data_IF_401506853275
#
_entry.id   IF_401506853275
#
_cell.length_a   1.000
_cell.length_b   1.000
_cell.length_c   1.000
_cell.angle_alpha   90.00
_cell.angle_beta   90.00
_cell.angle_gamma   90.00
#
_symmetry.space_group_name_H-M   'P 1'
#
loop_
_entity.id
_entity.type
_entity.pdbx_description
1 polymer ?
#
# COMPACT_ATOMS: atom_id res chain seq x y z
N UNK A 1 39.85 -7.83 7.47
CA UNK A 1 40.47 -7.22 6.74
C UNK A 1 40.74 -5.64 6.65
N UNK A 2 42.12 -5.64 6.74
CA UNK A 2 42.36 -3.44 6.62
C UNK A 2 42.03 -3.11 5.22
N UNK A 3 40.91 -2.48 5.14
CA UNK A 3 40.79 -1.69 4.26
C UNK A 3 41.40 -0.55 3.97
N UNK A 4 42.28 -0.76 3.39
CA UNK A 4 43.10 1.04 3.04
C UNK A 4 42.10 1.54 2.80
N UNK A 5 41.82 2.92 3.27
CA UNK A 5 41.08 3.53 2.68
C UNK A 5 41.08 4.34 1.73
N UNK A 6 40.79 3.89 0.45
CA UNK A 6 40.73 4.72 -0.64
C UNK A 6 40.56 5.77 -0.64
N UNK A 7 41.72 7.04 -0.42
CA UNK A 7 41.33 8.23 -0.44
C UNK A 7 41.53 9.18 -1.82
N UNK A 8 40.76 9.40 -2.23
CA UNK A 8 40.34 10.35 -3.26
C UNK A 8 40.69 11.80 -3.66
N UNK A 9 41.52 12.06 -4.25
CA UNK A 9 41.64 13.74 -4.15
C UNK A 9 41.41 14.12 -5.81
N UNK A 10 40.49 15.30 -5.08
CA UNK A 10 39.67 16.18 -6.41
C UNK A 10 40.53 17.38 -6.37
N UNK A 11 40.55 17.92 -7.29
CA UNK A 11 41.42 18.84 -7.87
C UNK A 11 40.98 20.41 -7.32
N UNK A 12 41.31 21.42 -6.78
CA UNK A 12 40.80 22.42 -6.46
C UNK A 12 39.92 23.29 -7.81
N UNK A 13 38.72 23.28 -6.67
CA UNK A 13 37.41 23.84 -7.76
C UNK A 13 37.77 24.94 -8.03
N UNK A 14 37.22 25.45 -9.69
CA UNK A 14 37.80 26.68 -10.32
C UNK A 14 36.30 27.59 -9.82
N UNK A 15 36.92 28.83 -9.75
CA UNK A 15 36.21 30.07 -8.95
C UNK A 15 35.01 29.71 -9.74
N UNK A 16 33.73 29.91 -9.04
CA UNK A 16 32.43 30.24 -9.52
C UNK A 16 32.13 31.79 -9.67
N UNK A 17 32.40 31.94 -10.96
CA UNK A 17 32.41 33.52 -11.15
C UNK A 17 31.00 34.00 -10.94
N UNK A 18 30.56 35.00 -10.55
CA UNK A 18 29.88 35.78 -10.20
C UNK A 18 28.44 34.89 -9.65
N UNK A 19 27.08 35.56 -9.81
CA UNK A 19 25.89 35.12 -9.40
C UNK A 19 25.37 33.78 -9.82
N UNK A 20 26.60 32.86 -10.16
CA UNK A 20 25.98 31.49 -10.87
C UNK A 20 25.29 30.73 -9.46
N UNK A 21 24.87 29.99 -9.98
CA UNK A 21 24.54 28.25 -8.72
C UNK A 21 25.52 27.78 -8.61
N UNK A 22 25.60 27.65 -6.95
CA UNK A 22 26.86 26.44 -6.01
C UNK A 22 26.97 25.42 -7.12
N UNK A 23 25.74 24.59 -7.62
CA UNK A 23 24.87 23.04 -7.65
C UNK A 23 24.37 23.86 -8.77
N UNK A 24 24.34 22.57 -9.77
CA UNK A 24 23.08 22.91 -11.24
C UNK A 24 22.99 21.81 -11.41
N UNK A 25 23.18 20.41 -10.31
CA UNK A 25 22.97 19.12 -10.77
C UNK A 25 22.31 18.47 -9.60
N UNK A 26 21.21 17.64 -9.67
CA UNK A 26 20.39 17.24 -8.60
C UNK A 26 21.29 16.70 -7.05
N UNK A 27 22.83 16.14 -7.10
CA UNK A 27 23.22 15.58 -6.04
C UNK A 27 24.43 16.78 -5.36
N UNK A 28 24.09 17.81 -6.33
CA UNK A 28 24.96 19.38 -5.78
C UNK A 28 23.93 20.26 -4.84
N UNK A 29 22.44 20.07 -5.43
CA UNK A 29 21.79 20.83 -5.28
C UNK A 29 20.73 20.30 -4.04
N UNK A 30 20.69 18.71 -3.68
CA UNK A 30 20.31 17.61 -2.72
C UNK A 30 21.45 18.34 -1.18
N UNK A 31 22.69 18.38 -1.60
CA UNK A 31 24.01 19.00 -0.66
C UNK A 31 24.14 20.14 -0.56
N UNK A 32 23.91 21.37 -0.89
CA UNK A 32 23.48 22.43 -0.72
C UNK A 32 22.04 22.34 0.41
N UNK A 33 20.80 21.86 -0.29
CA UNK A 33 19.91 22.02 0.67
C UNK A 33 20.16 21.18 2.03
N UNK A 34 20.62 20.37 1.98
CA UNK A 34 21.45 19.51 3.66
C UNK A 34 22.29 20.41 4.23
N UNK A 35 22.80 21.27 3.64
CA UNK A 35 23.86 21.95 4.47
C UNK A 35 22.90 23.62 4.69
N UNK A 36 21.99 23.98 3.99
CA UNK A 36 21.60 24.71 4.47
C UNK A 36 20.17 25.25 5.07
N UNK A 37 19.48 23.76 5.37
CA UNK A 37 18.43 23.50 6.12
C UNK A 37 17.34 23.92 6.16
N UNK A 38 16.85 24.23 4.80
CA UNK A 38 15.79 25.43 4.13
C UNK A 38 14.47 25.62 5.03
N UNK A 39 13.91 24.41 5.61
CA UNK A 39 13.01 23.74 6.35
C UNK A 39 13.21 23.76 7.56
N UNK A 40 14.04 24.20 8.11
CA UNK A 40 14.52 24.46 9.52
C UNK A 40 14.45 23.05 10.62
N UNK A 41 14.24 22.08 9.84
CA UNK A 41 14.26 20.80 10.67
C UNK A 41 15.32 20.03 11.63
N UNK A 42 16.52 20.78 11.36
CA UNK A 42 17.75 20.22 11.71
C UNK A 42 17.83 21.78 13.08
N UNK A 43 18.02 22.54 12.23
CA UNK A 43 18.70 23.75 13.32
C UNK A 43 17.62 24.64 13.86
N UNK A 44 16.14 24.39 13.48
CA UNK A 44 15.10 25.48 13.74
C UNK A 44 15.05 26.72 12.34
N UNK A 45 14.66 27.90 12.99
CA UNK A 45 14.19 28.50 12.11
C UNK A 45 15.90 29.05 12.25
N UNK A 46 16.26 29.51 10.90
CA UNK A 46 17.99 29.71 10.71
C UNK A 46 18.23 31.14 11.71
N UNK A 47 18.54 31.25 12.92
CA UNK A 47 19.61 32.11 13.29
C UNK A 47 20.76 33.10 12.09
N UNK A 48 20.00 34.23 13.23
CA UNK A 48 20.91 35.62 11.85
C UNK A 48 22.31 35.37 11.60
N UNK A 49 23.20 34.91 13.03
CA UNK A 49 24.99 34.38 12.80
C UNK A 49 25.22 32.99 11.91
N UNK A 50 24.00 32.32 11.94
CA UNK A 50 24.14 31.37 10.72
C UNK A 50 24.30 31.34 9.29
N UNK A 51 23.17 32.21 9.15
CA UNK A 51 22.96 32.98 7.70
C UNK A 51 23.96 33.57 7.35
N UNK A 52 24.60 34.31 8.05
CA UNK A 52 25.55 35.47 7.88
C UNK A 52 27.19 34.87 7.88
N UNK A 53 27.29 33.21 8.41
CA UNK A 53 28.73 32.61 8.20
C UNK A 53 28.31 31.58 7.10
N UNK A 54 26.74 31.26 6.75
CA UNK A 54 26.85 30.41 5.37
C UNK A 54 27.07 31.45 3.93
N UNK A 55 26.98 33.18 3.91
CA UNK A 55 26.32 33.65 3.26
C UNK A 55 27.80 34.29 2.81
N UNK A 56 28.77 34.06 3.98
CA UNK A 56 30.14 34.39 3.79
C UNK A 56 30.97 32.98 3.12
N UNK A 57 30.62 31.82 3.17
CA UNK A 57 30.77 30.70 2.95
C UNK A 57 30.60 30.44 1.19
N UNK A 58 29.67 30.84 1.29
CA UNK A 58 29.18 31.18 -0.43
C UNK A 58 30.27 31.81 -0.81
N UNK A 59 30.71 33.69 -0.97
CA UNK A 59 31.89 34.21 -1.31
C UNK A 59 32.76 33.43 -1.30
N UNK A 60 33.56 32.48 -0.62
CA UNK A 60 34.61 32.03 -0.42
C UNK A 60 34.81 31.22 -1.50
N UNK A 61 34.25 29.98 -1.51
CA UNK A 61 33.32 29.34 -2.25
C UNK A 61 33.67 29.89 -3.71
N UNK A 62 33.14 30.77 -3.96
CA UNK A 62 32.81 31.58 -5.37
C UNK A 62 34.36 31.89 -5.97
N UNK A 63 34.77 32.77 -4.48
CA UNK A 63 36.52 33.28 -4.91
C UNK A 63 37.28 32.06 -5.60
N UNK A 64 37.65 30.96 -5.15
CA UNK A 64 38.56 29.95 -4.92
C UNK A 64 39.38 29.69 -4.10
N UNK A 65 38.78 30.39 -2.47
CA UNK A 65 39.43 30.43 -1.51
C UNK A 65 39.94 28.94 -1.38
N UNK A 66 39.41 27.48 -2.15
CA UNK A 66 39.17 26.29 -1.33
C UNK A 66 40.45 25.83 -2.02
N UNK A 67 41.51 25.16 -1.59
CA UNK A 67 42.26 24.41 -2.41
C UNK A 67 41.47 23.09 -2.59
N UNK A 68 42.54 22.16 -3.38
CA UNK A 68 42.41 20.77 -3.21
C UNK A 68 41.65 20.18 -1.80
N UNK A 69 40.47 18.97 -2.46
CA UNK A 69 39.75 18.44 -1.60
C UNK A 69 39.88 16.94 -1.45
N UNK A 70 40.55 16.34 -0.31
CA UNK A 70 40.14 14.89 0.07
C UNK A 70 39.31 14.64 0.26
N UNK A 71 39.22 13.35 0.01
CA UNK A 71 38.08 12.53 -0.06
C UNK A 71 38.17 11.37 0.26
N UNK A 72 37.61 10.57 1.61
CA UNK A 72 37.59 9.13 2.33
C UNK A 72 36.20 8.89 2.89
N UNK A 73 36.39 7.55 2.88
CA UNK A 73 35.09 7.13 4.05
C UNK A 73 34.87 8.30 4.83
N UNK A 74 33.55 8.62 5.12
CA UNK A 74 32.98 9.34 6.39
C UNK A 74 33.62 10.61 5.97
N UNK A 75 34.50 11.27 5.42
CA UNK A 75 35.60 12.61 5.83
C UNK A 75 35.69 13.21 4.31
N UNK A 76 35.86 14.54 4.52
CA UNK A 76 35.98 15.58 3.19
C UNK A 76 37.24 16.58 4.20
N UNK A 77 38.27 16.78 3.36
CA UNK A 77 39.21 17.89 3.85
C UNK A 77 39.64 18.56 3.12
N UNK A 78 39.84 20.21 3.28
CA UNK A 78 41.04 20.92 2.78
C UNK A 78 41.41 21.84 3.14
N UNK A 79 42.44 22.42 2.06
CA UNK A 79 43.08 24.01 2.37
C UNK A 79 41.88 25.08 2.31
N UNK A 80 41.30 26.13 3.50
CA UNK A 80 40.98 26.58 2.56
C UNK A 80 41.61 28.43 3.13
N UNK A 81 41.64 29.22 1.93
CA UNK A 81 42.13 30.62 2.44
C UNK A 81 41.72 31.32 2.94
N UNK A 82 41.58 32.14 4.14
CA UNK A 82 41.26 33.62 4.52
C UNK A 82 42.14 34.76 5.08
N UNK A 83 41.84 35.16 5.98
CA UNK A 83 42.63 36.72 6.51
C UNK A 83 44.22 35.99 6.63
N UNK A 84 44.27 34.95 7.05
CA UNK A 84 46.15 34.54 7.47
C UNK A 84 46.54 33.97 6.65
N UNK A 85 47.72 34.30 6.56
CA UNK A 85 48.73 33.97 5.25
C UNK A 85 48.79 32.55 5.47
N UNK A 86 48.57 31.67 6.64
CA UNK A 86 48.59 30.19 6.34
C UNK A 86 47.05 29.52 5.82
N UNK A 87 46.86 28.86 4.88
CA UNK A 87 45.47 28.56 4.67
C UNK A 87 45.25 27.27 5.82
N UNK A 88 43.42 27.86 6.31
CA UNK A 88 42.96 26.84 7.74
C UNK A 88 42.86 25.59 7.20
N UNK A 89 42.93 24.62 7.69
CA UNK A 89 42.71 23.65 7.66
C UNK A 89 41.11 23.31 8.45
N UNK A 90 40.46 22.24 6.77
CA UNK A 90 39.18 22.23 6.90
C UNK A 90 38.80 20.67 7.05
N UNK A 91 37.56 20.73 7.93
CA UNK A 91 37.17 19.01 7.73
C UNK A 91 35.63 18.95 7.72
N UNK A 92 35.13 17.79 7.02
CA UNK A 92 33.78 17.44 7.12
C UNK A 92 33.65 16.28 7.56
N UNK A 93 32.81 15.91 8.66
CA UNK A 93 32.59 14.38 8.72
C UNK A 93 31.01 14.02 8.59
N UNK A 94 30.53 13.30 7.94
CA UNK A 94 29.85 12.52 7.47
C UNK A 94 29.38 11.53 8.09
N UNK A 95 28.72 10.46 8.13
CA UNK A 95 28.25 9.43 8.81
C UNK A 95 28.55 8.33 7.30
N UNK A 96 28.93 7.32 7.66
CA UNK A 96 29.03 6.03 6.57
C UNK A 96 28.03 5.39 6.18
N UNK A 97 27.67 4.90 4.70
CA UNK A 97 26.27 3.94 4.86
C UNK A 97 26.46 2.83 5.46
N UNK A 98 25.69 2.05 6.47
CA UNK A 98 25.96 0.76 6.95
C UNK A 98 25.84 -0.25 5.71
N UNK A 99 26.94 -1.18 5.60
CA UNK A 99 26.73 -2.43 4.77
C UNK A 99 25.18 -2.73 4.25
N UNK A 100 24.61 -2.92 5.30
CA UNK A 100 23.30 -3.10 5.39
C UNK A 100 22.19 -2.77 4.20
N UNK A 101 22.76 -1.05 4.18
CA UNK A 101 21.77 0.15 3.89
C UNK A 101 22.74 0.21 2.23
N UNK A 102 23.66 -0.55 2.00
CA UNK A 102 24.62 -0.69 0.73
C UNK A 102 23.94 -1.47 -0.02
N UNK A 103 23.40 -3.03 0.64
CA UNK A 103 22.77 -3.66 0.45
C UNK A 103 21.45 -3.69 -0.30
N UNK A 104 20.72 -2.37 0.68
CA UNK A 104 19.42 -2.37 0.12
C UNK A 104 19.76 -1.47 -1.03
N UNK A 105 20.48 -0.33 -1.21
CA UNK A 105 20.79 0.57 -2.63
C UNK A 105 21.10 -0.46 -3.58
N UNK A 106 22.26 -1.18 -3.74
CA UNK A 106 22.73 -2.63 -4.81
C UNK A 106 21.56 -3.04 -5.12
N UNK A 107 20.63 -3.42 -4.40
CA UNK A 107 19.36 -4.46 -4.79
C UNK A 107 18.44 -3.27 -5.62
N UNK A 108 18.31 -2.46 -5.08
CA UNK A 108 17.40 -1.26 -5.98
C UNK A 108 18.37 -0.98 -7.56
N UNK A 109 19.82 -0.59 -7.36
CA UNK A 109 20.23 -0.68 -8.64
C UNK A 109 20.44 -1.83 -9.71
N UNK A 110 20.34 -2.95 -8.84
CA UNK A 110 20.47 -4.74 -9.95
C UNK A 110 19.21 -4.35 -10.17
N UNK A 111 17.51 -4.03 -10.00
CA UNK A 111 16.56 -4.02 -10.34
C UNK A 111 16.61 -3.40 -11.20
N UNK A 112 16.95 -1.82 -11.57
CA UNK A 112 16.84 -1.09 -12.57
C UNK A 112 17.56 -1.89 -14.09
N UNK A 113 18.64 -2.63 -13.79
CA UNK A 113 19.40 -3.48 -15.09
C UNK A 113 20.71 -3.28 -15.14
N UNK A 114 21.28 -3.59 -16.39
CA UNK A 114 22.91 -3.36 -16.82
C UNK A 114 23.35 -1.87 -17.20
N UNK A 115 21.87 -1.34 -17.69
CA UNK A 115 22.00 -0.20 -17.86
C UNK A 115 22.95 1.45 -16.99
N UNK A 116 22.39 0.98 -15.63
CA UNK A 116 23.05 1.79 -14.60
C UNK A 116 24.21 1.04 -14.27
N UNK A 117 24.71 0.15 -14.36
CA UNK A 117 26.34 -0.23 -14.48
C UNK A 117 26.91 0.55 -15.22
N UNK A 118 25.90 0.83 -16.50
CA UNK A 118 27.08 1.46 -17.92
C UNK A 118 27.15 3.08 -17.63
N UNK A 119 26.26 3.47 -17.32
CA UNK A 119 26.34 5.24 -16.33
C UNK A 119 27.00 5.04 -15.34
N UNK A 120 27.05 4.44 -13.93
CA UNK A 120 28.00 4.00 -12.75
C UNK A 120 29.53 3.77 -13.33
N UNK A 121 29.90 3.04 -14.33
CA UNK A 121 31.21 2.81 -14.96
C UNK A 121 31.60 3.95 -15.72
N UNK A 122 31.17 4.69 -16.31
CA UNK A 122 31.40 6.51 -16.78
C UNK A 122 31.30 7.30 -15.24
N UNK A 123 31.47 6.96 -14.37
CA UNK A 123 31.53 7.77 -13.32
C UNK A 123 30.43 8.62 -13.06
N UNK A 124 28.65 8.40 -14.13
CA UNK A 124 27.78 8.96 -13.62
C UNK A 124 26.56 8.18 -12.30
N UNK A 125 26.21 9.71 -11.60
CA UNK A 125 25.11 9.11 -10.98
C UNK A 125 23.91 9.73 -11.46
N UNK A 126 23.27 9.12 -12.75
CA UNK A 126 21.91 10.31 -13.47
C UNK A 126 20.88 9.41 -12.76
N UNK A 127 19.87 10.00 -13.19
CA UNK A 127 18.29 9.83 -12.96
C UNK A 127 17.90 8.35 -12.16
N UNK A 128 18.65 6.99 -13.13
CA UNK A 128 18.50 6.10 -13.23
C UNK A 128 18.55 5.78 -11.53
N UNK A 129 20.19 5.95 -11.24
CA UNK A 129 20.81 5.82 -9.76
C UNK A 129 19.83 6.49 -8.83
N UNK A 130 19.28 8.08 -8.78
CA UNK A 130 18.67 8.60 -8.14
C UNK A 130 17.33 7.82 -7.66
N UNK A 131 16.92 7.73 -9.10
CA UNK A 131 15.19 7.10 -8.67
C UNK A 131 15.22 5.79 -8.07
N UNK A 132 16.26 4.91 -8.14
CA UNK A 132 16.01 3.83 -7.61
C UNK A 132 17.06 3.55 -6.28
N UNK A 133 17.56 4.91 -6.10
CA UNK A 133 17.69 5.18 -4.15
C UNK A 133 16.59 5.58 -3.68
N UNK A 134 15.86 6.66 -4.40
CA UNK A 134 14.89 6.98 -3.30
C UNK A 134 13.47 6.22 -3.75
N UNK A 135 13.81 4.81 -4.50
CA UNK A 135 12.59 4.14 -4.13
C UNK A 135 12.48 3.27 -3.21
N UNK A 136 14.11 3.02 -2.46
CA UNK A 136 14.56 2.43 -1.16
C UNK A 136 14.45 2.95 0.11
N UNK A 137 14.10 4.83 -0.26
CA UNK A 137 14.59 5.58 0.91
C UNK A 137 15.90 5.72 1.39
N UNK A 138 16.76 5.84 0.24
CA UNK A 138 18.37 5.91 0.50
C UNK A 138 19.22 6.89 0.11
N UNK A 139 19.71 7.80 1.20
CA UNK A 139 20.04 9.26 0.81
C UNK A 139 21.65 8.89 0.46
N UNK A 140 22.26 9.35 -0.71
CA UNK A 140 23.56 9.54 -0.52
C UNK A 140 24.02 10.62 0.04
N UNK A 141 23.30 11.68 -0.27
CA UNK A 141 23.49 12.87 0.47
C UNK A 141 23.34 12.62 2.31
N UNK A 142 23.93 13.44 2.95
CA UNK A 142 24.07 13.25 4.28
C UNK A 142 22.85 14.02 4.72
N UNK A 143 21.94 13.65 5.92
CA UNK A 143 20.83 14.72 6.34
C UNK A 143 20.92 15.89 6.93
N UNK A 144 20.49 17.03 7.07
CA UNK A 144 21.13 18.27 8.16
C UNK A 144 21.93 18.14 8.93
N UNK A 145 21.28 17.09 10.21
CA UNK A 145 22.03 16.91 11.16
C UNK A 145 23.28 16.06 11.70
N UNK A 146 23.42 15.12 10.03
CA UNK A 146 24.69 14.34 10.07
C UNK A 146 26.12 14.95 10.19
N UNK A 147 26.21 16.52 9.36
CA UNK A 147 27.13 17.10 9.25
C UNK A 147 28.31 17.34 10.47
N UNK A 148 29.11 17.08 10.93
CA UNK A 148 30.19 17.70 11.45
C UNK A 148 31.37 18.16 11.13
N UNK A 149 31.52 19.57 12.10
CA UNK A 149 32.54 20.33 11.15
C UNK A 149 33.36 20.46 12.00
N UNK A 150 35.19 20.79 11.22
CA UNK A 150 36.01 21.23 11.82
C UNK A 150 36.92 22.06 10.96
N UNK A 151 37.35 23.25 12.07
CA UNK A 151 38.22 24.43 11.55
C UNK A 151 39.35 24.88 12.11
N UNK A 152 40.23 24.96 11.33
CA UNK A 152 41.69 25.73 12.55
C UNK A 152 41.78 26.78 12.53
N UNK A 153 40.11 27.43 12.50
CA UNK A 153 40.18 29.06 12.50
C UNK A 153 39.12 29.17 13.85
N UNK A 154 39.98 30.40 14.46
CA UNK A 154 39.23 30.85 15.24
C UNK A 154 37.36 31.56 15.79
N UNK A 155 36.79 30.94 14.44
CA UNK A 155 35.27 31.11 14.71
C UNK A 155 35.05 29.74 14.97
N UNK A 156 33.94 29.89 16.15
CA UNK A 156 33.63 28.56 16.86
C UNK A 156 32.07 28.23 15.97
N UNK A 157 31.90 28.54 15.17
CA UNK A 157 30.69 28.51 14.44
C UNK A 157 30.63 26.93 14.32
N UNK A 158 29.26 27.12 13.74
CA UNK A 158 29.02 25.63 13.12
C UNK A 158 27.82 25.85 12.17
N UNK A 159 28.10 25.66 11.11
CA UNK A 159 29.63 25.76 10.13
C UNK A 159 30.09 27.18 9.97
N UNK A 160 31.52 27.40 10.75
CA UNK A 160 32.29 28.61 9.96
C UNK A 160 32.46 29.02 9.15
N UNK A 161 32.69 29.99 8.74
CA UNK A 161 32.53 30.59 7.15
C UNK A 161 33.77 29.73 6.28
N UNK A 162 35.02 29.28 6.72
CA UNK A 162 35.76 28.37 5.85
C UNK A 162 34.87 26.92 5.40
N UNK A 163 34.33 26.33 7.30
CA UNK A 163 33.72 24.84 6.89
C UNK A 163 32.71 25.10 5.66
N UNK A 164 32.03 26.17 5.48
CA UNK A 164 30.77 26.59 4.98
C UNK A 164 31.43 26.38 3.52
N UNK A 165 32.24 27.05 3.15
CA UNK A 165 33.07 27.33 2.24
C UNK A 165 33.85 26.10 1.29
N UNK A 166 34.18 24.81 2.07
CA UNK A 166 34.80 23.62 1.65
C UNK A 166 32.78 22.83 1.24
N UNK A 167 32.46 22.83 2.19
CA UNK A 167 30.88 22.40 1.59
C UNK A 167 30.41 22.69 0.53
N UNK A 168 30.29 24.04 0.06
CA UNK A 168 29.45 24.60 -1.00
C UNK A 168 30.60 24.32 -2.48
N UNK A 169 32.05 24.19 -2.01
CA UNK A 169 32.99 23.92 -2.62
C UNK A 169 32.70 22.25 -3.68
N UNK A 170 32.36 21.90 -2.42
CA UNK A 170 32.13 20.48 -2.58
C UNK A 170 30.93 20.11 -3.54
N UNK A 171 29.92 20.62 -2.66
CA UNK A 171 28.31 20.79 -3.69
C UNK A 171 28.85 20.70 -5.19
N UNK A 172 29.51 21.96 -5.70
CA UNK A 172 29.94 22.02 -6.99
C UNK A 172 30.70 21.33 -7.52
N UNK A 173 31.40 20.45 -7.20
CA UNK A 173 32.40 19.48 -7.58
C UNK A 173 31.35 18.22 -7.72
N UNK A 174 30.72 17.71 -6.99
CA UNK A 174 29.37 17.34 -7.43
C UNK A 174 28.78 17.09 -8.64
N UNK A 175 28.64 18.09 -9.31
CA UNK A 175 28.26 18.78 -10.82
C UNK A 175 28.87 18.02 -12.02
N UNK A 176 29.93 17.54 -11.81
CA UNK A 176 31.11 16.61 -12.45
C UNK A 176 31.73 15.43 -11.47
N UNK A 177 31.69 15.04 -10.49
CA UNK A 177 32.17 14.14 -9.94
C UNK A 177 31.26 13.05 -9.13
N UNK A 178 30.63 13.08 -9.35
CA UNK A 178 29.41 11.95 -8.76
C UNK A 178 29.67 10.83 -8.11
N UNK A 179 30.61 10.06 -8.37
CA UNK A 179 31.24 9.33 -7.63
C UNK A 179 32.25 9.41 -6.19
N UNK A 180 32.21 10.73 -6.11
CA UNK A 180 33.05 11.69 -4.93
C UNK A 180 32.01 11.00 -3.39
N UNK A 181 30.57 11.23 -4.11
CA UNK A 181 29.49 10.88 -2.86
C UNK A 181 29.80 9.20 -2.04
N UNK A 182 30.29 8.66 -3.41
CA UNK A 182 29.95 7.27 -3.28
C UNK A 182 31.11 7.02 -2.48
N UNK A 183 32.76 7.41 -2.57
CA UNK A 183 33.33 7.56 -1.51
C UNK A 183 33.46 8.11 -0.26
N UNK A 184 32.85 9.15 -0.06
CA UNK A 184 32.45 9.69 0.75
C UNK A 184 31.26 8.93 1.63
N UNK A 185 30.83 7.96 0.97
CA UNK A 185 29.24 7.03 2.12
C UNK A 185 29.96 5.50 2.22
N UNK A 186 31.15 5.48 1.71
CA UNK A 186 32.59 4.18 2.24
C UNK A 186 32.31 3.13 1.16
N UNK A 187 31.51 3.35 0.10
CA UNK A 187 32.03 2.48 -1.33
C UNK A 187 32.35 3.12 -2.49
N UNK A 188 33.85 2.88 -2.55
CA UNK A 188 34.26 4.25 -4.13
C UNK A 188 33.79 3.17 -5.40
N UNK A 189 33.95 3.99 -6.18
CA UNK A 189 33.56 3.69 -7.94
C UNK A 189 33.46 2.60 -8.08
N UNK A 190 34.75 2.15 -8.28
CA UNK A 190 35.44 0.44 -8.76
C UNK A 190 34.51 -0.07 -7.72
N UNK A 191 34.63 -0.43 -6.26
CA UNK A 191 33.72 -0.99 -5.25
C UNK A 191 32.32 -1.53 -6.36
N UNK A 192 31.79 -0.18 -5.73
CA UNK A 192 30.24 -0.08 -6.47
C UNK A 192 29.90 -0.91 -8.08
N UNK A 193 30.41 -0.71 -8.59
CA UNK A 193 30.69 -1.31 -9.87
C UNK A 193 30.92 -2.65 -9.89
N UNK A 194 31.46 -3.07 -9.20
CA UNK A 194 32.01 -4.46 -8.83
C UNK A 194 31.02 -5.84 -8.02
N UNK A 195 30.63 -4.79 -7.31
CA UNK A 195 29.35 -5.07 -6.21
C UNK A 195 28.12 -5.22 -6.88
N UNK A 196 27.31 -4.36 -7.80
CA UNK A 196 26.70 -4.19 -9.03
C UNK A 196 27.05 -5.52 -9.93
N UNK A 197 27.55 -5.62 -10.47
CA UNK A 197 28.36 -6.37 -11.84
C UNK A 197 27.94 -8.01 -11.01
N UNK A 198 28.72 -8.03 -9.87
CA UNK A 198 28.29 -9.38 -9.31
C UNK A 198 26.97 -10.11 -8.99
N UNK A 199 25.91 -9.01 -8.69
CA UNK A 199 24.49 -8.93 -8.40
C UNK A 199 23.89 -9.86 -9.64
N UNK A 200 24.12 -8.59 -10.68
CA UNK A 200 23.61 -8.58 -12.10
C UNK A 200 23.62 -9.98 -11.94
N UNK A 201 24.97 -10.81 -12.47
CA UNK A 201 25.90 -11.83 -13.04
C UNK A 201 24.96 -13.20 -12.02
N UNK A 202 24.68 -13.04 -10.87
CA UNK A 202 23.81 -13.82 -9.66
C UNK A 202 22.76 -13.50 -10.16
N UNK A 203 22.01 -12.91 -10.57
CA UNK A 203 20.49 -12.62 -10.96
C UNK A 203 20.19 -13.30 -12.47
N UNK A 204 21.09 -13.10 -13.29
CA UNK A 204 20.90 -14.10 -14.61
C UNK A 204 21.09 -15.37 -14.43
N UNK A 205 22.32 -15.53 -13.62
CA UNK A 205 22.48 -17.35 -13.11
C UNK A 205 21.58 -17.94 -12.37
N UNK A 206 20.60 -16.93 -11.93
CA UNK A 206 19.34 -17.85 -10.89
C UNK A 206 18.40 -17.81 -11.92
N UNK A 207 18.03 -16.70 -12.89
CA UNK A 207 16.68 -16.80 -14.03
C UNK A 207 17.46 -18.18 -14.81
N UNK A 208 18.67 -18.27 -15.60
CA UNK A 208 18.86 -19.18 -16.15
C UNK A 208 19.18 -20.76 -15.21
N UNK A 209 18.96 -20.56 -13.96
CA UNK A 209 19.04 -22.41 -13.20
C UNK A 209 17.46 -22.36 -13.31
N UNK A 210 16.49 -21.65 -13.31
CA UNK A 210 14.85 -21.39 -13.28
C UNK A 210 14.65 -21.53 -14.64
N UNK A 211 14.91 -21.44 -15.66
CA UNK A 211 14.72 -21.80 -17.13
C UNK A 211 15.66 -23.23 -16.99
N UNK A 212 16.33 -23.42 -17.28
CA UNK A 212 17.08 -24.91 -16.83
C UNK A 212 16.40 -25.71 -16.21
N UNK A 213 15.52 -25.64 -15.05
CA UNK A 213 14.78 -26.49 -14.29
C UNK A 213 13.33 -26.37 -14.53
N UNK A 214 12.85 -25.69 -15.12
CA UNK A 214 11.46 -25.47 -16.32
C UNK A 214 12.04 -26.20 -17.02
N UNK A 215 12.93 -26.09 -18.25
CA UNK A 215 13.31 -27.04 -19.12
C UNK A 215 13.31 -28.78 -18.98
N UNK A 216 14.57 -28.65 -17.36
CA UNK A 216 14.44 -30.56 -17.47
C UNK A 216 12.87 -31.06 -16.80
N UNK A 217 11.70 -30.48 -16.86
CA UNK A 217 10.74 -31.21 -16.92
C UNK A 217 10.90 -32.29 -15.17
N UNK A 218 9.57 -32.54 -14.75
CA UNK A 218 9.58 -33.35 -13.82
C UNK A 218 10.24 -35.07 -15.10
N UNK A 219 11.42 -35.47 -14.11
CA UNK A 219 11.51 -37.14 -15.06
C UNK A 219 10.51 -37.97 -15.06
N UNK A 220 9.53 -38.05 -15.24
CA UNK A 220 8.60 -38.34 -15.25
C UNK A 220 8.28 -39.37 -16.95
N UNK A 221 8.12 -40.64 -16.49
CA UNK A 221 7.29 -41.13 -17.64
C UNK A 221 6.02 -41.10 -17.54
N UNK A 222 5.59 -40.66 -19.12
CA UNK A 222 4.12 -40.11 -19.43
C UNK A 222 3.40 -41.24 -19.33
N UNK A 223 2.69 -40.57 -18.29
CA UNK A 223 1.52 -41.23 -17.68
C UNK A 223 1.11 -42.35 -18.55
N UNK A 224 0.73 -41.88 -19.68
CA UNK A 224 0.04 -43.36 -20.64
C UNK A 224 0.86 -44.38 -21.21
N UNK A 225 2.28 -44.02 -21.08
CA UNK A 225 3.16 -45.00 -20.72
C UNK A 225 3.34 -46.20 -20.06
N UNK A 226 2.84 -45.41 -18.43
CA UNK A 226 2.56 -46.11 -17.15
C UNK A 226 1.68 -47.08 -17.36
N UNK A 227 0.63 -46.46 -17.75
CA UNK A 227 -0.93 -46.81 -17.64
C UNK A 227 -0.71 -48.27 -19.06
N UNK A 228 -0.59 -47.93 -20.29
CA UNK A 228 -0.45 -48.63 -20.92
C UNK A 228 0.45 -50.27 -20.49
N UNK A 229 1.74 -50.29 -19.71
CA UNK A 229 2.44 -51.15 -19.38
C UNK A 229 1.14 -52.10 -18.40
N UNK A 230 0.52 -51.16 -17.35
CA UNK A 230 0.22 -51.59 -16.47
C UNK A 230 -1.24 -52.45 -16.98
N UNK A 231 -1.96 -51.54 -17.73
CA UNK A 231 -2.91 -52.43 -18.59
C UNK A 231 -2.72 -53.88 -18.98
N UNK A 232 -1.79 -53.50 -19.91
CA UNK A 232 -1.23 -54.95 -20.80
C UNK A 232 -0.59 -55.96 -19.43
N UNK A 233 0.11 -55.26 -18.24
CA UNK A 233 0.59 -56.71 -17.50
C UNK A 233 -0.18 -57.26 -16.18
N UNK A 234 -1.40 -56.50 -15.93
CA UNK A 234 -2.53 -56.88 -15.10
C UNK A 234 -3.97 -56.88 -15.66
N UNK A 235 -4.33 -56.96 -17.02
CA UNK A 235 -5.59 -56.89 -17.57
C UNK A 235 -6.26 -55.37 -17.34
N UNK A 236 -7.15 -54.59 -18.13
CA UNK A 236 -7.80 -53.97 -17.43
C UNK A 236 -9.32 -54.33 -16.12
N UNK A 237 -8.66 -53.75 -14.98
CA UNK A 237 -9.86 -54.03 -13.89
C UNK A 237 -11.13 -53.42 -14.15
N UNK A 238 -11.95 -54.58 -14.09
CA UNK A 238 -13.57 -53.87 -14.50
C UNK A 238 -13.80 -52.96 -13.96
N UNK A 239 -14.93 -51.51 -14.85
CA UNK A 239 -15.00 -50.66 -14.63
C UNK A 239 -15.92 -50.60 -12.85
N UNK A 240 -14.94 -49.83 -12.17
CA UNK A 240 -15.91 -50.38 -10.23
C UNK A 240 -17.46 -49.64 -10.74
N UNK A 241 -18.15 -50.20 -9.96
CA UNK A 241 -19.63 -49.55 -9.78
C UNK A 241 -19.23 -48.28 -9.45
N UNK A 242 -20.21 -47.63 -10.48
CA UNK A 242 -20.19 -46.10 -9.88
C UNK A 242 -20.55 -46.05 -8.29
N UNK A 243 -19.84 -45.50 -7.94
CA UNK A 243 -19.84 -44.66 -6.00
C UNK A 243 -21.12 -44.41 -6.16
N UNK A 244 -21.97 -44.91 -4.77
CA UNK A 244 -22.94 -43.94 -4.40
C UNK A 244 -22.89 -42.47 -4.58
N UNK A 245 -23.92 -41.24 -4.88
CA UNK A 245 -23.88 -39.81 -4.97
C UNK A 245 -23.14 -39.81 -3.75
N UNK A 246 -22.21 -38.89 -3.74
CA UNK A 246 -21.68 -38.21 -2.12
C UNK A 246 -22.84 -37.60 -1.59
N UNK A 247 -22.96 -38.04 -0.19
CA UNK A 247 -24.13 -36.86 0.16
C UNK A 247 -23.27 -35.54 0.63
N UNK A 248 -24.31 -34.90 -0.22
CA UNK A 248 -24.13 -32.98 -0.13
C UNK A 248 -23.49 -32.88 1.48
N UNK A 249 -22.43 -33.04 1.56
CA UNK A 249 -21.71 -32.51 2.75
C UNK A 249 -21.74 -30.87 2.31
N UNK A 250 -22.58 -30.27 2.58
CA UNK A 250 -22.65 -28.52 3.01
C UNK A 250 -21.23 -28.04 3.85
N UNK A 251 -20.26 -28.69 3.85
CA UNK A 251 -19.00 -28.42 4.86
C UNK A 251 -17.95 -27.82 3.63
N UNK A 252 -18.07 -26.43 3.51
CA UNK A 252 -17.19 -26.01 2.63
C UNK A 252 -15.52 -26.27 2.46
N UNK A 253 -15.48 -26.53 1.20
CA UNK A 253 -13.78 -27.01 1.01
C UNK A 253 -12.89 -26.27 1.72
N UNK A 254 -12.21 -26.88 2.86
CA UNK A 254 -11.30 -26.21 3.65
C UNK A 254 -9.78 -26.79 2.92
N UNK A 255 -9.08 -26.00 2.29
CA UNK A 255 -7.86 -25.92 1.83
C UNK A 255 -6.84 -25.92 2.82
N UNK A 256 -6.36 -27.64 2.77
CA UNK A 256 -5.64 -28.19 3.69
C UNK A 256 -4.48 -28.81 2.63
N UNK A 257 -3.73 -27.40 1.79
CA UNK A 257 -2.52 -27.83 1.26
C UNK A 257 -1.43 -27.22 2.49
N UNK A 258 -0.30 -27.98 2.38
CA UNK A 258 0.76 -27.58 3.26
C UNK A 258 1.14 -26.61 2.36
N UNK A 259 1.55 -25.08 2.83
CA UNK A 259 1.91 -23.88 2.01
C UNK A 259 3.30 -24.04 2.28
N UNK A 260 4.02 -24.84 1.34
CA UNK A 260 5.86 -25.00 1.36
C UNK A 260 6.50 -23.35 1.00
N UNK A 261 6.98 -22.91 1.73
CA UNK A 261 7.54 -21.16 1.97
C UNK A 261 8.28 -20.84 0.51
N UNK A 262 7.84 -19.93 -0.08
CA UNK A 262 8.13 -19.08 -1.38
C UNK A 262 7.38 -18.06 -1.84
N UNK A 263 8.13 -17.01 -0.74
CA UNK A 263 7.40 -15.11 -0.97
C UNK A 263 6.17 -15.23 -0.94
N UNK A 264 5.32 -14.02 -0.47
CA UNK A 264 4.27 -13.09 -0.15
C UNK A 264 3.43 -12.93 -0.14
N UNK A 265 2.81 -14.43 -0.31
CA UNK A 265 0.95 -14.32 -0.31
C UNK A 265 0.68 -15.14 1.15
N UNK A 266 -0.49 -14.09 1.72
CA UNK A 266 -0.58 -14.54 3.16
C UNK A 266 -1.66 -15.36 2.60
N UNK A 267 -1.21 -16.89 3.53
CA UNK A 267 -2.58 -17.68 3.25
C UNK A 267 -4.35 -17.61 4.12
N UNK A 268 -4.20 -16.76 4.76
CA UNK A 268 -5.49 -16.57 5.46
C UNK A 268 -6.45 -15.43 4.60
N UNK A 269 -6.45 -14.50 4.35
CA UNK A 269 -6.98 -14.39 2.61
C UNK A 269 -6.90 -15.26 2.00
N UNK A 270 -6.39 -15.90 1.32
CA UNK A 270 -7.06 -16.78 0.27
C UNK A 270 -7.62 -18.12 0.47
N UNK A 271 -7.76 -18.34 2.05
CA UNK A 271 -8.63 -19.49 2.55
C UNK A 271 -10.28 -18.36 2.35
N UNK A 272 -10.12 -17.32 2.70
CA UNK A 272 -11.52 -16.89 2.38
C UNK A 272 -11.93 -16.45 1.17
N UNK A 273 -11.11 -15.93 0.33
CA UNK A 273 -11.50 -15.83 -0.86
C UNK A 273 -12.20 -17.09 -2.31
N UNK A 274 -11.39 -18.29 -1.42
CA UNK A 274 -11.79 -19.76 -1.89
C UNK A 274 -13.30 -20.34 -1.18
N UNK A 275 -13.56 -19.54 0.25
CA UNK A 275 -15.14 -19.83 0.66
C UNK A 275 -15.81 -18.89 0.25
N UNK A 276 -15.36 -17.50 -0.05
CA UNK A 276 -16.55 -16.97 -0.87
C UNK A 276 -16.98 -17.05 -2.23
N UNK A 277 -15.78 -17.82 -3.26
CA UNK A 277 -16.00 -18.50 -4.32
C UNK A 277 -16.97 -19.80 -4.25
N UNK A 278 -16.46 -20.50 -3.15
CA UNK A 278 -18.01 -21.77 -3.20
C UNK A 278 -19.02 -21.66 -2.85
N UNK A 279 -18.95 -20.68 -2.18
CA UNK A 279 -20.32 -20.12 -1.28
C UNK A 279 -21.20 -19.73 -2.54
N UNK A 280 -20.69 -18.48 -3.29
CA UNK A 280 -21.18 -18.37 -4.50
C UNK A 280 -21.65 -19.27 -5.62
N UNK A 281 -20.50 -20.74 -5.82
CA UNK A 281 -20.60 -21.35 -6.78
C UNK A 281 -22.11 -22.33 -6.45
N UNK A 282 -21.79 -22.61 -4.82
CA UNK A 282 -23.04 -23.23 -4.29
C UNK A 282 -24.25 -22.59 -4.70
N UNK A 283 -24.34 -21.39 -4.62
CA UNK A 283 -26.11 -20.31 -4.65
C UNK A 283 -26.04 -20.95 -6.05
N UNK A 284 -24.88 -20.80 -6.95
CA UNK A 284 -25.69 -20.77 -8.33
C UNK A 284 -26.18 -21.92 -8.59
N UNK A 285 -25.41 -23.48 -8.53
CA UNK A 285 -26.24 -24.90 -8.15
C UNK A 285 -27.53 -25.11 -7.71
N UNK A 286 -27.80 -23.94 -6.58
CA UNK A 286 -28.78 -24.43 -5.51
C UNK A 286 -29.98 -23.92 -6.79
N UNK A 287 -29.82 -22.95 -7.46
CA UNK A 287 -30.78 -21.95 -8.57
C UNK A 287 -30.95 -22.69 -9.46
N UNK A 288 -30.04 -23.69 -10.34
CA UNK A 288 -30.14 -24.21 -10.91
C UNK A 288 -30.74 -25.46 -11.16
N UNK A 289 -30.96 -25.87 -9.78
CA UNK A 289 -31.55 -27.48 -9.51
C UNK A 289 -32.94 -27.20 -8.65
N UNK A 290 -33.48 -25.47 -8.39
CA UNK A 290 -34.57 -25.26 -7.97
C UNK A 290 -35.76 -26.25 -8.45
N UNK A 291 -36.63 -27.23 -7.83
CA UNK A 291 -37.56 -27.48 -9.23
C UNK A 291 -38.23 -26.17 -9.26
N UNK A 292 -39.25 -26.57 -10.67
CA UNK A 292 -39.99 -25.29 -10.96
C UNK A 292 -41.20 -25.46 -10.40
N UNK A 293 -41.86 -24.92 -9.11
CA UNK A 293 -43.29 -24.60 -9.46
C UNK A 293 -44.04 -24.02 -9.77
N UNK A 294 -44.90 -25.22 -10.40
CA UNK A 294 -46.11 -25.85 -11.55
C UNK A 294 -46.88 -25.71 -10.81
N UNK A 295 -48.04 -24.95 -10.59
CA UNK A 295 -49.21 -25.54 -9.96
C UNK A 295 -49.48 -26.83 -10.49
N UNK A 296 -49.87 -27.44 -9.89
CA UNK A 296 -50.56 -29.15 -10.78
C UNK A 296 -52.13 -29.11 -11.16
N UNK A 297 -52.08 -28.43 -12.49
CA UNK A 297 -53.45 -28.33 -13.58
C UNK A 297 -52.96 -28.40 -14.46
N UNK A 298 -52.20 -29.92 -15.31
CA UNK A 298 -52.67 -30.68 -16.55
C UNK A 298 -51.52 -31.53 -16.41
N UNK A 299 -51.89 -32.61 -15.62
CA UNK A 299 -51.07 -34.02 -15.71
C UNK A 299 -51.15 -34.55 -17.24
N UNK A 300 -50.88 -34.04 -18.09
CA UNK A 300 -51.03 -35.50 -19.56
C UNK A 300 -49.66 -35.31 -20.12
N UNK A 301 -48.15 -34.62 -20.45
CA UNK A 301 -47.29 -34.27 -20.55
C UNK A 301 -45.91 -34.16 -20.11
N UNK A 302 -45.93 -35.17 -19.08
CA UNK A 302 -44.06 -34.83 -18.18
C UNK A 302 -43.68 -35.75 -18.53
N UNK A 303 -43.83 -36.95 -19.55
CA UNK A 303 -43.17 -38.01 -20.38
C UNK A 303 -42.32 -37.66 -21.04
N UNK A 304 -42.60 -36.68 -22.02
CA UNK A 304 -42.67 -36.60 -23.34
C UNK A 304 -41.12 -35.17 -23.30
N UNK A 305 -41.42 -34.69 -21.71
CA UNK A 305 -40.26 -33.43 -21.83
C UNK A 305 -38.70 -33.95 -21.68
N UNK A 306 -38.22 -34.43 -22.48
CA UNK A 306 -36.05 -34.65 -22.20
C UNK A 306 -35.51 -33.22 -21.77
N UNK A 307 -34.06 -33.69 -21.00
CA UNK A 307 -33.83 -32.61 -20.29
C UNK A 307 -33.36 -31.18 -20.70
N UNK A 308 -34.00 -30.60 -22.05
CA UNK A 308 -33.94 -29.30 -22.65
C UNK A 308 -34.53 -28.35 -22.11
N UNK A 309 -35.78 -28.88 -21.21
CA UNK A 309 -36.83 -27.48 -21.06
C UNK A 309 -36.02 -26.46 -19.59
N UNK A 310 -34.73 -27.10 -19.40
CA UNK A 310 -34.44 -26.24 -18.16
C UNK A 310 -33.71 -24.85 -18.17
N UNK A 311 -33.36 -24.32 -19.83
CA UNK A 311 -33.45 -22.98 -20.35
C UNK A 311 -34.44 -22.21 -20.17
N UNK A 312 -35.49 -21.92 -19.17
CA UNK A 312 -36.09 -21.05 -18.95
C UNK A 312 -35.28 -19.79 -18.65
N UNK A 313 -34.42 -18.96 -19.13
CA UNK A 313 -33.84 -17.86 -18.86
C UNK A 313 -33.82 -17.23 -17.31
N UNK A 314 -33.20 -17.85 -16.12
CA UNK A 314 -32.31 -17.84 -15.29
C UNK A 314 -30.98 -16.77 -15.75
N UNK A 315 -31.47 -15.34 -15.78
CA UNK A 315 -30.43 -14.24 -16.02
C UNK A 315 -29.40 -15.00 -14.81
N UNK A 316 -28.21 -14.89 -14.78
CA UNK A 316 -27.19 -15.50 -14.04
C UNK A 316 -27.47 -13.64 -12.73
N UNK A 317 -27.68 -15.06 -11.75
CA UNK A 317 -28.15 -13.65 -10.60
C UNK A 317 -26.70 -12.88 -9.98
N UNK A 318 -25.68 -12.73 -11.05
CA UNK A 318 -24.77 -11.55 -10.78
C UNK A 318 -25.12 -10.26 -9.78
N UNK A 319 -26.48 -9.92 -9.46
CA UNK A 319 -26.27 -9.04 -8.69
C UNK A 319 -26.43 -9.47 -6.70
N UNK A 320 -27.28 -11.26 -7.16
CA UNK A 320 -27.50 -11.60 -5.86
C UNK A 320 -26.37 -12.29 -5.23
N UNK A 321 -25.36 -12.85 -6.44
CA UNK A 321 -24.21 -13.38 -5.91
C UNK A 321 -22.95 -11.96 -6.39
N UNK A 322 -23.33 -10.79 -6.22
CA UNK A 322 -22.68 -9.48 -6.27
C UNK A 322 -21.22 -9.61 -6.96
N UNK A 323 -21.30 -10.04 -8.28
CA UNK A 323 -20.20 -10.51 -9.53
C UNK A 323 -20.05 -9.26 -10.42
N UNK A 324 -21.16 -8.26 -10.05
CA UNK A 324 -20.80 -6.83 -10.89
C UNK A 324 -20.93 -5.96 -9.70
N UNK A 325 -20.34 -6.21 -8.46
CA UNK A 325 -20.58 -5.32 -7.15
C UNK A 325 -19.61 -4.56 -7.55
N UNK A 326 -19.51 -3.13 -7.24
CA UNK A 326 -18.36 -1.96 -7.47
C UNK A 326 -17.08 -2.14 -5.91
N UNK A 327 -15.82 -2.07 -6.33
CA UNK A 327 -15.28 -2.58 -4.98
C UNK A 327 -15.56 -2.48 -3.72
N UNK A 328 -16.36 -1.16 -3.77
CA UNK A 328 -16.56 -0.61 -2.78
C UNK A 328 -17.84 -1.38 -1.76
N UNK A 329 -18.86 -1.82 -2.52
CA UNK A 329 -19.67 -2.57 -2.29
C UNK A 329 -19.18 -3.99 -1.78
N UNK A 330 -17.98 -4.86 -2.65
CA UNK A 330 -18.15 -6.40 -2.58
C UNK A 330 -17.02 -6.16 -1.01
N UNK A 331 -16.07 -4.75 -0.82
CA UNK A 331 -15.33 -4.92 0.51
C UNK A 331 -16.36 -4.52 1.97
N UNK A 332 -17.61 -3.59 1.40
CA UNK A 332 -18.59 -3.61 2.65
C UNK A 332 -19.39 -5.06 3.04
N UNK A 333 -19.33 -5.73 1.89
CA UNK A 333 -20.03 -7.01 2.52
C UNK A 333 -18.77 -7.84 2.69
N UNK A 334 -17.44 -7.93 2.71
CA UNK A 334 -16.65 -9.11 3.01
C UNK A 334 -16.21 -8.52 4.49
N UNK A 335 -16.57 -7.20 4.73
CA UNK A 335 -15.96 -6.95 6.02
C UNK A 335 -17.78 -7.03 6.63
N UNK A 336 -18.83 -7.46 6.27
CA UNK A 336 -19.70 -7.45 6.90
C UNK A 336 -19.42 -8.71 7.67
N UNK A 337 -19.22 -9.89 6.65
CA UNK A 337 -19.01 -11.59 6.69
C UNK A 337 -17.27 -11.21 7.77
N UNK A 338 -17.14 -10.46 7.87
CA UNK A 338 -15.62 -10.67 9.01
C UNK A 338 -16.11 -11.20 10.40
N UNK A 339 -16.15 -12.64 11.21
CA UNK A 339 -16.84 -12.97 12.03
C UNK A 339 -15.62 -12.27 13.21
N UNK A 340 -15.39 -11.22 13.26
CA UNK A 340 -14.89 -10.40 13.97
C UNK A 340 -13.04 -10.68 13.93
N UNK A 341 -12.31 -10.94 12.75
CA UNK A 341 -11.03 -10.95 12.62
C UNK A 341 -10.62 -9.49 12.08
N UNK A 342 -9.66 -9.33 13.13
CA UNK A 342 -9.06 -8.01 12.73
C UNK A 342 -8.09 -7.43 11.68
N UNK A 343 -7.63 -8.82 11.70
CA UNK A 343 -6.41 -8.64 10.23
C UNK A 343 -7.01 -8.77 9.02
N UNK A 344 -8.18 -9.31 8.98
CA UNK A 344 -9.11 -9.39 7.53
C UNK A 344 -9.76 -7.71 7.85
N UNK A 345 -10.53 -7.17 8.73
CA UNK A 345 -10.95 -6.01 8.81
C UNK A 345 -9.92 -4.78 8.26
N UNK A 346 -8.85 -4.96 9.03
CA UNK A 346 -7.62 -3.56 8.74
C UNK A 346 -6.93 -3.77 7.23
N UNK A 347 -7.08 -4.86 6.39
CA UNK A 347 -6.53 -5.05 5.22
C UNK A 347 -8.22 -4.61 4.53
N UNK A 348 -8.98 -4.95 4.58
CA UNK A 348 -10.03 -3.99 3.96
C UNK A 348 -10.17 -2.57 4.32
N UNK A 349 -9.74 -1.97 5.42
CA UNK A 349 -9.73 -0.61 5.80
C UNK A 349 -8.80 -0.03 4.88
N UNK A 350 -7.50 -0.81 3.83
CA UNK A 350 -6.95 -0.27 3.55
C UNK A 350 -6.96 -0.12 1.75
N UNK A 351 -8.11 -0.84 1.50
CA UNK A 351 -8.36 -0.56 0.33
C UNK A 351 -8.89 0.31 -0.53
N UNK A 352 -9.11 1.41 0.10
CA UNK A 352 -9.74 2.50 -0.56
C UNK A 352 -9.66 3.80 0.60
N UNK A 353 -9.79 5.02 0.37
CA UNK A 353 -10.24 6.10 1.09
C UNK A 353 -11.35 5.89 1.69
N UNK A 354 -12.58 5.52 0.56
CA UNK A 354 -13.60 5.59 1.07
C UNK A 354 -13.92 4.08 2.39
N UNK A 355 -12.62 3.10 2.02
CA UNK A 355 -13.22 2.35 3.23
C UNK A 355 -12.42 2.78 4.66
N UNK A 356 -11.51 3.35 4.62
CA UNK A 356 -10.68 3.74 5.86
C UNK A 356 -11.69 5.02 6.24
N UNK A 357 -12.53 5.50 5.88
CA UNK A 357 -13.41 6.59 6.42
C UNK A 357 -14.95 5.86 7.41
N UNK A 358 -14.96 4.95 6.18
CA UNK A 358 -16.71 4.55 6.35
C UNK A 358 -17.05 2.95 6.25
N UNK A 359 -15.70 2.09 5.96
CA UNK A 359 -16.20 1.11 6.35
C UNK A 359 -16.83 0.56 7.30
N UNK A 360 -16.43 0.48 8.60
CA UNK A 360 -17.42 -0.55 9.62
C UNK A 360 -18.76 -0.12 10.16
N UNK A 361 -19.13 1.57 9.73
CA UNK A 361 -20.58 2.02 9.66
C UNK A 361 -21.60 1.01 8.53
N UNK A 362 -20.51 1.21 7.25
CA UNK A 362 -20.81 0.32 6.02
C UNK A 362 -21.18 -1.05 6.32
N UNK A 363 -20.24 -2.05 7.22
CA UNK A 363 -20.48 -3.20 7.49
C UNK A 363 -21.63 -3.49 8.32
N UNK A 364 -21.93 -2.80 9.57
CA UNK A 364 -22.76 -2.32 10.37
C UNK A 364 -24.23 -2.21 9.60
N UNK A 365 -24.49 -1.49 8.54
CA UNK A 365 -25.40 -1.18 8.05
C UNK A 365 -25.76 -2.52 7.22
N UNK A 366 -25.05 -3.17 6.22
CA UNK A 366 -25.21 -4.30 5.67
C UNK A 366 -25.57 -5.22 6.31
N UNK A 367 -24.75 -5.54 7.70
CA UNK A 367 -25.64 -6.71 8.22
C UNK A 367 -26.86 -6.95 8.71
N UNK A 368 -27.56 -5.79 8.70
CA UNK A 368 -28.75 -5.51 9.24
C UNK A 368 -29.86 -5.62 7.91
N UNK A 369 -29.73 -5.14 6.81
CA UNK A 369 -30.08 -5.09 5.42
C UNK A 369 -29.71 -4.97 4.33
N UNK A 370 -28.18 -5.57 4.06
CA UNK A 370 -27.61 -5.84 2.87
C UNK A 370 -27.54 -4.34 1.84
N UNK A 371 -27.67 -4.32 0.74
CA UNK A 371 -27.13 -3.75 -0.16
C UNK A 371 -28.18 -2.45 0.08
N UNK A 372 -29.44 -2.69 -0.02
CA UNK A 372 -30.82 -1.46 0.25
C UNK A 372 -30.24 -1.19 1.67
N UNK A 373 -29.76 -1.30 3.04
CA UNK A 373 -29.17 -1.14 4.29
C UNK A 373 -28.08 0.24 3.45
N UNK A 374 -27.19 -0.50 3.06
CA UNK A 374 -26.14 0.89 2.60
C UNK A 374 -26.39 1.99 1.92
N UNK A 375 -27.23 1.67 0.77
CA UNK A 375 -28.11 2.96 0.13
C UNK A 375 -28.51 3.59 1.35
N UNK A 376 -28.69 3.15 2.45
CA UNK A 376 -29.58 4.29 3.32
C UNK A 376 -28.39 4.84 4.06
N UNK A 377 -27.21 4.92 4.04
CA UNK A 377 -26.11 5.71 4.88
C UNK A 377 -25.87 7.24 4.64
N UNK A 378 -26.08 7.30 3.68
CA UNK A 378 -25.70 8.78 2.94
C UNK A 378 -27.10 9.54 2.96
N UNK A 379 -28.21 8.68 3.47
CA UNK A 379 -29.98 9.15 3.23
C UNK A 379 -29.89 10.53 2.29
N UNK A 380 -29.82 9.48 1.16
CA UNK A 380 -29.89 10.27 -0.14
C UNK A 380 -31.51 9.93 -0.67
N UNK A 381 -31.84 8.66 0.11
CA UNK A 381 -33.42 8.30 -0.45
C UNK A 381 -34.72 9.18 0.13
N UNK A 382 -35.32 9.91 -0.25
CA UNK A 382 -36.36 10.50 -0.08
C UNK A 382 -37.81 10.17 -0.27
N UNK A 383 -38.22 9.39 1.30
CA UNK A 383 -39.96 9.20 1.07
C UNK A 383 -40.71 9.87 1.06
N UNK A 384 -41.74 9.21 -0.37
CA UNK A 384 -42.93 9.52 -0.80
C UNK A 384 -43.60 10.13 0.54
N UNK A 385 -44.32 11.64 -0.34
CA UNK A 385 -45.51 11.73 1.14
C UNK A 385 -46.34 11.04 1.94
N UNK A 386 -46.77 10.28 1.46
CA UNK A 386 -47.39 8.85 1.47
C UNK A 386 -47.12 8.15 2.68
N UNK A 387 -45.81 8.03 1.97
CA UNK A 387 -44.89 7.33 3.28
C UNK A 387 -44.65 7.79 4.72
N UNK A 388 -44.40 8.58 4.30
CA UNK A 388 -44.04 10.03 5.23
C UNK A 388 -45.22 9.95 6.34
N UNK A 389 -46.43 9.98 6.05
CA UNK A 389 -47.76 10.78 6.57
C UNK A 389 -48.33 9.17 7.27
N UNK A 390 -47.85 7.57 6.70
CA UNK A 390 -47.88 6.67 7.39
C UNK A 390 -46.86 6.60 8.14
N UNK A 391 -45.70 6.97 7.92
CA UNK A 391 -44.87 6.50 9.15
C UNK A 391 -45.15 7.46 10.33
N UNK A 392 -45.32 8.72 9.86
CA UNK A 392 -45.92 9.28 11.10
C UNK A 392 -46.67 9.28 11.83
N UNK A 393 -48.26 8.14 11.10
CA UNK A 393 -49.23 7.55 11.98
C UNK A 393 -48.67 6.60 13.01
N UNK A 394 -47.97 5.71 12.35
CA UNK A 394 -47.35 4.50 12.97
C UNK A 394 -46.48 4.93 14.23
N UNK A 395 -45.69 5.87 14.23
CA UNK A 395 -45.06 6.24 15.28
C UNK A 395 -45.60 7.12 16.28
N UNK A 396 -47.06 7.37 15.96
CA UNK A 396 -47.60 7.93 17.46
C UNK A 396 -48.56 7.17 18.38
N UNK A 397 -48.46 5.76 17.57
CA UNK A 397 -49.12 4.72 18.18
C UNK A 397 -48.29 3.86 19.46
N UNK A 398 -46.77 4.05 18.93
CA UNK A 398 -45.35 3.58 19.68
C UNK A 398 -45.68 3.83 21.30
N UNK A 399 -45.62 3.30 22.27
CA UNK A 399 -44.97 3.36 23.75
C UNK A 399 -43.63 3.27 23.55
N UNK A 400 -42.42 3.56 24.02
CA UNK A 400 -41.09 3.51 24.15
C UNK A 400 -41.05 3.10 25.65
N UNK A 401 -40.22 2.73 26.31
CA UNK A 401 -40.17 2.03 27.60
C UNK A 401 -39.94 2.90 28.24
N UNK A 402 -38.83 4.21 28.37
CA UNK A 402 -38.63 5.24 29.20
C UNK A 402 -39.13 6.43 29.34
N UNK A 403 -40.47 6.47 28.64
CA UNK A 403 -41.71 7.34 28.27
C UNK A 403 -43.03 7.08 28.35
N UNK A 404 -43.56 8.10 29.00
CA UNK A 404 -44.79 7.82 29.00
C UNK A 404 -45.94 8.94 27.64
N UNK A 405 -45.50 9.61 26.91
CA UNK A 405 -45.39 10.38 25.48
C UNK A 405 -45.03 10.27 24.49
N UNK A 406 -46.03 10.03 22.93
CA UNK A 406 -45.12 9.60 21.62
C UNK A 406 -43.89 10.38 21.60
N UNK A 407 -43.54 9.99 20.25
CA UNK A 407 -42.28 10.44 20.43
C UNK A 407 -42.35 11.58 18.97
N UNK A 408 -41.50 13.09 19.69
CA UNK A 408 -41.43 14.30 19.10
C UNK A 408 -40.99 13.88 17.61
N UNK A 409 -41.33 14.19 16.01
CA UNK A 409 -40.49 13.93 15.06
C UNK A 409 -40.61 15.06 14.08
N UNK A 410 -39.11 15.44 14.07
CA UNK A 410 -38.81 16.23 13.32
C UNK A 410 -37.95 15.71 11.90
N UNK A 411 -38.55 16.25 10.78
CA UNK A 411 -38.03 16.27 9.54
C UNK A 411 -36.52 17.21 9.14
N UNK A 412 -35.61 16.26 8.56
CA UNK A 412 -34.02 17.08 8.34
C UNK A 412 -34.03 16.19 7.21
N UNK A 413 -33.54 16.41 5.73
CA UNK A 413 -33.47 16.21 4.69
C UNK A 413 -33.61 14.82 4.49
N UNK A 414 -34.68 14.89 4.38
CA UNK A 414 -35.84 13.48 4.16
C UNK A 414 -36.06 12.63 5.37
N UNK A 415 -35.48 12.94 6.61
CA UNK A 415 -34.74 11.64 7.31
C UNK A 415 -36.15 12.06 8.52
N UNK A 416 -36.61 11.50 9.13
CA UNK A 416 -37.42 11.24 10.41
C UNK A 416 -36.49 11.07 11.47
N UNK A 417 -35.98 11.88 11.96
CA UNK A 417 -35.80 11.95 13.89
C UNK A 417 -35.98 12.09 14.73
N UNK A 418 -36.00 11.30 16.21
CA UNK A 418 -36.86 11.52 17.28
C UNK A 418 -36.29 11.96 17.99
N UNK A 419 -36.97 13.36 18.25
CA UNK A 419 -36.68 14.48 19.08
C UNK A 419 -36.15 14.02 20.55
N UNK A 420 -34.88 14.12 20.88
CA UNK A 420 -34.50 13.79 22.49
C UNK A 420 -33.92 11.78 22.70
N UNK A 421 -33.76 11.14 21.45
CA UNK A 421 -34.14 9.68 21.53
C UNK A 421 -32.18 9.37 20.76
N UNK A 422 -31.98 10.21 20.38
CA UNK A 422 -30.64 9.92 19.15
C UNK A 422 -31.09 9.10 17.94
N UNK A 423 -32.71 8.76 17.76
CA UNK A 423 -32.78 7.74 16.45
C UNK A 423 -32.79 8.68 15.62
N UNK A 424 -33.01 8.19 14.32
CA UNK A 424 -33.33 8.55 12.94
C UNK A 424 -33.80 7.35 12.27
N UNK A 425 -34.72 7.39 11.52
CA UNK A 425 -35.52 6.14 10.41
C UNK A 425 -34.86 6.70 9.40
N UNK A 426 -34.79 5.96 8.25
CA UNK A 426 -34.57 6.34 6.93
C UNK A 426 -34.76 5.66 5.95
N UNK A 427 -35.61 5.56 5.00
CA UNK A 427 -36.18 4.77 3.60
C UNK A 427 -35.30 3.86 3.04
N UNK A 428 -35.40 2.83 2.43
CA UNK A 428 -34.37 2.48 1.67
C UNK A 428 -35.24 2.33 0.66
N UNK A 429 -34.58 2.02 -0.85
CA UNK A 429 -35.01 2.01 -1.98
C UNK A 429 -36.33 0.56 -2.12
N UNK A 430 -35.82 -0.04 -1.56
CA UNK A 430 -36.81 -1.50 -0.65
C UNK A 430 -37.95 -1.01 -0.26
N UNK A 431 -38.09 0.24 -0.20
CA UNK A 431 -39.47 0.81 0.63
C UNK A 431 -39.46 -0.14 2.31
N UNK A 432 -38.54 -0.16 2.71
CA UNK A 432 -38.29 -0.51 4.12
C UNK A 432 -37.47 0.76 4.62
N UNK A 433 -38.40 1.22 6.09
CA UNK A 433 -37.74 1.72 6.99
C UNK A 433 -36.38 0.93 7.97
N UNK A 434 -35.24 2.24 7.54
CA UNK A 434 -33.92 1.18 8.63
C UNK A 434 -33.98 2.59 9.57
N UNK A 435 -33.50 1.78 10.77
CA UNK A 435 -33.54 2.49 12.26
C UNK A 435 -31.86 2.75 11.99
N UNK A 436 -31.34 4.44 12.97
CA UNK A 436 -29.87 4.11 12.71
C UNK A 436 -29.97 5.19 14.42
N UNK A 437 -29.15 4.96 15.00
CA UNK A 437 -28.88 5.49 16.76
C UNK A 437 -27.42 6.37 16.49
N UNK A 438 -27.55 7.54 16.62
CA UNK A 438 -26.32 8.54 17.06
C UNK A 438 -25.59 8.25 18.65
N UNK A 439 -24.29 7.56 17.89
CA UNK A 439 -23.11 7.18 19.35
C UNK A 439 -21.93 7.90 18.19
N UNK A 440 -20.99 8.84 19.76
CA UNK A 440 -20.31 9.40 19.15
C UNK A 440 -20.18 10.26 18.16
N UNK A 441 -21.20 11.09 18.04
CA UNK A 441 -21.68 12.11 16.66
C UNK A 441 -21.91 11.51 15.48
N UNK A 442 -22.09 10.12 15.08
CA UNK A 442 -21.86 9.64 14.49
C UNK A 442 -23.41 8.64 14.30
N UNK A 443 -23.93 8.48 12.91
CA UNK A 443 -25.13 7.83 12.85
C UNK A 443 -24.80 6.20 12.26
N UNK A 444 -25.21 5.14 13.38
CA UNK A 444 -25.05 3.50 12.93
C UNK A 444 -26.54 2.96 13.12
N UNK A 445 -26.25 2.44 11.67
CA UNK A 445 -27.21 1.59 11.97
C UNK A 445 -27.81 1.03 13.12
N UNK A 446 -29.25 0.75 13.77
CA UNK A 446 -29.30 0.14 14.93
C UNK A 446 -30.17 -1.20 14.75
N UNK A 447 -30.27 -1.77 13.98
CA UNK A 447 -31.70 -3.11 13.91
C UNK A 447 -32.07 -3.21 12.68
N UNK A 448 -32.62 -4.06 12.23
CA UNK A 448 -33.46 -4.66 11.32
C UNK A 448 -34.48 -3.59 10.77
N UNK A 449 -34.66 -3.88 9.21
CA UNK A 449 -34.97 -2.62 8.35
C UNK A 449 -36.74 -3.36 8.47
N UNK A 450 -37.79 -2.44 8.74
CA UNK A 450 -39.31 -3.04 8.74
C UNK A 450 -39.68 -2.14 7.22
N UNK A 451 -41.16 -3.11 7.28
CA UNK A 451 -42.55 -2.04 6.22
C UNK A 451 -42.73 -0.99 7.23
N UNK A 452 -43.19 -1.66 8.38
CA UNK A 452 -43.75 -0.51 9.66
C UNK A 452 -42.66 0.36 10.37
N UNK A 453 -43.04 1.72 10.50
CA UNK A 453 -42.01 2.57 11.02
C UNK A 453 -41.99 2.20 12.20
N UNK A 454 -42.95 1.94 12.96
CA UNK A 454 -42.97 1.54 14.93
C UNK A 454 -42.49 0.19 14.66
N UNK A 455 -42.24 -0.41 13.91
CA UNK A 455 -42.12 -1.95 14.08
C UNK A 455 -40.36 -1.54 14.06
N UNK A 456 -39.59 -0.96 13.13
CA UNK A 456 -38.15 -0.71 12.97
C UNK A 456 -37.73 0.27 13.93
N UNK A 457 -38.59 0.81 14.30
CA UNK A 457 -38.09 1.27 15.99
C UNK A 457 -38.06 0.66 17.14
N UNK A 458 -39.11 -0.43 17.39
CA UNK A 458 -39.08 -0.96 18.49
C UNK A 458 -37.55 -2.08 18.26
N UNK A 459 -37.52 -2.62 17.08
CA UNK A 459 -36.45 -3.28 16.58
C UNK A 459 -34.34 -2.36 16.91
N UNK A 460 -34.85 -1.38 17.35
CA UNK A 460 -33.75 -0.65 17.92
C UNK A 460 -33.38 -0.75 19.82
N UNK A 461 -34.64 -0.75 20.18
CA UNK A 461 -34.31 -1.12 21.50
C UNK A 461 -34.21 -2.21 21.98
N UNK A 462 -34.89 -3.40 21.05
CA UNK A 462 -34.46 -4.92 21.56
C UNK A 462 -33.45 -5.46 21.47
N UNK A 463 -32.11 -4.73 20.38
CA UNK A 463 -30.64 -5.47 20.40
C UNK A 463 -29.80 -4.74 21.52
N UNK A 464 -30.47 -4.29 22.69
CA UNK A 464 -29.11 -3.87 23.71
C UNK A 464 -28.71 -5.49 24.70
#
# INVERSE_FOLDING_TARGET
MNRRATAMTLPAPKPLGGRRELATKWWGERWVDSLEDPDGQAYGYSSSGRDGRLARGRTYARQGSVGEITVRAGYLAARVKGSRRTPYRCEIHVPELPDATWETLLGAWAATGPELLRELAEGDLGDLAIEAALAVEVLLTPLPDEFTYFCSCPDWGDPCKHAAALSYAFAHTLDTRHDALLTLRGRPLEQACVDLATRLARQEQALADASAAQQAGPSGLPAARIFAQAREAAGAPGLPDLPAPAPVQQDMPSLTVPFTGGETIDPAPLRLLVADAAQRAAHLYAQLTRPCAHDDTDVADAAAAGPHHRQAQAATPAPDLFLDASPWHDAVRRAAACDGDPHQFGRLLNSSDQARTGLARAAVAWRHGGEAALATLDGTHMPSPEAEAAARHQLRTVRLPERSAPPRIRRTRGRLQLTGEGVELRRGPDERWYPYRKDRGQWWAAGPPAHDAAEALRGTFAAG
#
